data_IF_604311083523
#
_entry.id   IF_604311083523
#
_cell.length_a   1.000
_cell.length_b   1.000
_cell.length_c   1.000
_cell.angle_alpha   90.00
_cell.angle_beta   90.00
_cell.angle_gamma   90.00
#
_symmetry.space_group_name_H-M   'P 1'
#
loop_
_entity.id
_entity.type
_entity.pdbx_description
1 polymer ?
#
# COMPACT_ATOMS: atom_id res chain seq x y z
N UNK A 1 -16.73 -16.23 29.75
CA UNK A 1 -17.14 -16.00 28.29
C UNK A 1 -16.45 -14.70 27.65
N UNK A 2 -16.11 -15.24 26.27
CA UNK A 2 -15.29 -13.82 25.61
C UNK A 2 -16.75 -13.23 25.40
N UNK A 3 -16.20 -11.90 25.16
CA UNK A 3 -17.31 -10.99 24.69
C UNK A 3 -17.79 -11.50 23.30
N UNK A 4 -19.19 -11.19 22.93
CA UNK A 4 -19.74 -11.23 21.41
C UNK A 4 -18.71 -10.26 20.62
N UNK A 5 -18.70 -9.28 21.42
CA UNK A 5 -18.33 -7.81 20.67
C UNK A 5 -17.13 -7.39 21.42
N UNK A 6 -16.19 -6.77 20.14
CA UNK A 6 -14.68 -6.33 20.74
C UNK A 6 -15.13 -4.96 21.37
N UNK A 7 -14.40 -4.57 22.29
CA UNK A 7 -14.67 -3.54 23.26
C UNK A 7 -13.00 -2.36 22.63
N UNK A 8 -13.46 -1.66 21.27
CA UNK A 8 -13.01 -0.81 20.86
C UNK A 8 -13.29 0.24 20.32
N UNK A 9 -12.28 1.26 20.61
CA UNK A 9 -13.01 2.80 19.64
C UNK A 9 -13.05 2.75 18.05
N UNK A 10 -14.19 3.18 17.34
CA UNK A 10 -14.63 3.24 16.11
C UNK A 10 -13.19 4.20 15.65
N UNK A 11 -12.88 4.19 14.05
CA UNK A 11 -12.30 5.29 13.76
C UNK A 11 -13.07 5.90 13.30
N UNK A 12 -12.41 7.51 13.29
CA UNK A 12 -13.58 8.51 12.85
C UNK A 12 -13.26 8.64 11.18
N UNK A 13 -13.91 8.00 10.86
CA UNK A 13 -13.78 7.59 9.38
C UNK A 13 -14.19 9.06 8.46
N UNK A 14 -14.79 10.03 9.45
CA UNK A 14 -14.81 11.57 8.31
C UNK A 14 -13.40 12.18 8.33
N UNK A 15 -12.89 12.12 9.69
CA UNK A 15 -11.49 13.06 9.85
C UNK A 15 -10.20 12.11 8.77
N UNK A 16 -10.47 11.03 8.93
CA UNK A 16 -9.31 10.32 8.44
C UNK A 16 -9.66 10.36 7.00
N UNK A 17 -11.00 10.39 6.26
CA UNK A 17 -11.21 10.39 5.01
C UNK A 17 -10.96 12.18 4.25
N UNK A 18 -11.23 13.12 5.38
CA UNK A 18 -10.57 14.64 5.06
C UNK A 18 -9.19 14.32 4.69
N UNK A 19 -8.77 13.94 6.14
CA UNK A 19 -6.81 13.54 6.02
C UNK A 19 -6.17 13.34 4.33
N UNK A 20 -6.85 12.25 4.28
CA UNK A 20 -6.79 11.26 2.37
C UNK A 20 -6.61 12.42 1.73
N UNK A 21 -8.14 12.87 1.75
CA UNK A 21 -8.27 13.92 0.63
C UNK A 21 -7.74 15.43 0.54
N UNK A 22 -7.35 15.94 1.48
CA UNK A 22 -6.36 16.96 1.46
C UNK A 22 -5.08 16.62 1.09
N UNK A 23 -4.49 15.58 1.29
CA UNK A 23 -3.48 15.34 0.90
C UNK A 23 -3.32 14.57 -0.72
N UNK A 24 -4.45 14.25 -1.27
CA UNK A 24 -4.68 14.13 -2.67
C UNK A 24 -4.84 15.08 -3.48
N UNK A 25 -5.46 16.38 -2.97
CA UNK A 25 -5.81 17.53 -3.86
C UNK A 25 -4.25 18.59 -3.41
N UNK A 26 -3.78 18.32 -2.71
CA UNK A 26 -2.35 18.85 -2.45
C UNK A 26 -1.37 18.29 -3.55
N UNK A 27 -1.36 17.10 -3.51
CA UNK A 27 -0.48 16.37 -5.04
C UNK A 27 -1.01 16.84 -6.81
N UNK A 28 -2.43 16.88 -6.10
CA UNK A 28 -2.91 16.97 -7.74
C UNK A 28 -2.48 18.49 -8.12
N UNK A 29 -2.99 19.05 -7.17
CA UNK A 29 -2.43 21.04 -7.26
C UNK A 29 -1.14 21.40 -7.52
N UNK A 30 -0.17 20.72 -6.84
CA UNK A 30 1.51 20.11 -7.20
C UNK A 30 2.29 19.83 -8.56
N UNK A 31 1.44 18.88 -8.88
CA UNK A 31 1.21 18.00 -10.15
C UNK A 31 1.13 19.03 -11.54
N UNK A 32 -0.26 20.01 -11.16
CA UNK A 32 -0.88 20.58 -11.88
C UNK A 32 0.04 21.96 -11.79
N UNK A 33 0.93 22.80 -11.37
CA UNK A 33 1.68 23.58 -10.94
C UNK A 33 2.99 23.25 -12.09
N UNK A 34 3.66 21.75 -11.60
CA UNK A 34 4.85 21.50 -12.25
C UNK A 34 3.99 21.52 -14.30
N UNK A 35 3.04 21.17 -14.56
CA UNK A 35 2.47 20.70 -15.63
C UNK A 35 2.75 22.27 -16.00
N UNK A 36 2.17 23.41 -15.74
CA UNK A 36 2.14 24.73 -16.07
C UNK A 36 3.34 25.45 -16.63
N UNK A 37 4.57 24.65 -15.08
CA UNK A 37 5.74 25.42 -15.31
C UNK A 37 6.11 24.76 -16.34
N UNK A 38 6.34 23.41 -16.42
CA UNK A 38 7.05 22.75 -17.89
C UNK A 38 6.46 22.70 -19.31
N UNK A 39 5.68 23.07 -18.92
CA UNK A 39 4.53 22.86 -20.55
C UNK A 39 4.02 23.73 -20.91
N UNK A 40 3.97 25.34 -20.22
CA UNK A 40 2.76 26.34 -19.72
C UNK A 40 1.29 26.24 -20.85
N UNK A 41 0.98 26.59 -21.72
CA UNK A 41 0.28 26.41 -23.00
C UNK A 41 0.34 25.66 -23.66
N UNK A 42 0.94 24.98 -23.51
CA UNK A 42 1.68 24.10 -24.72
C UNK A 42 1.38 22.43 -24.56
N UNK A 43 0.75 21.68 -23.77
CA UNK A 43 0.42 21.03 -23.14
C UNK A 43 0.56 19.61 -24.07
N UNK A 44 -0.26 20.17 -25.06
CA UNK A 44 -0.28 19.15 -25.72
C UNK A 44 0.62 19.10 -27.28
N UNK A 45 1.66 19.92 -27.12
CA UNK A 45 2.38 20.66 -28.28
C UNK A 45 3.76 19.04 -28.12
N UNK A 46 3.92 18.40 -29.48
CA UNK A 46 4.85 17.19 -29.71
C UNK A 46 5.65 18.02 -30.11
N UNK A 47 7.00 17.46 -29.48
CA UNK A 47 8.22 17.79 -30.28
C UNK A 47 9.57 17.33 -28.66
N UNK A 48 10.21 17.44 -29.83
CA UNK A 48 11.97 16.66 -29.17
C UNK A 48 12.16 17.69 -27.66
N UNK A 49 11.65 18.59 -27.39
CA UNK A 49 11.93 19.78 -26.19
C UNK A 49 10.99 19.32 -25.21
N UNK A 50 9.27 19.72 -25.75
CA UNK A 50 8.36 18.91 -24.78
C UNK A 50 8.41 17.48 -24.63
N UNK A 51 8.69 17.00 -25.16
CA UNK A 51 9.09 15.62 -24.84
C UNK A 51 9.94 15.38 -24.16
N UNK A 52 10.91 16.02 -24.12
CA UNK A 52 12.07 15.72 -22.85
C UNK A 52 11.81 16.32 -21.27
N UNK A 53 10.76 17.60 -21.64
CA UNK A 53 10.07 18.03 -20.11
C UNK A 53 9.30 16.79 -19.91
N UNK A 54 8.31 16.27 -20.43
CA UNK A 54 7.76 15.06 -20.17
C UNK A 54 7.93 14.51 -19.39
N UNK A 55 9.65 14.32 -19.14
CA UNK A 55 10.01 13.13 -18.47
C UNK A 55 10.20 13.12 -17.03
N UNK A 56 10.54 14.98 -16.67
CA UNK A 56 10.26 15.48 -15.22
C UNK A 56 8.97 15.32 -14.68
N UNK A 57 8.09 14.95 -15.25
CA UNK A 57 6.43 15.49 -15.07
C UNK A 57 6.22 13.60 -14.75
N UNK A 58 6.43 12.81 -15.44
CA UNK A 58 7.15 11.18 -15.70
C UNK A 58 7.27 10.70 -13.89
N UNK A 59 8.86 11.40 -13.58
CA UNK A 59 9.28 11.47 -11.96
C UNK A 59 8.36 11.82 -11.31
N UNK A 60 7.83 13.22 -11.34
CA UNK A 60 7.36 13.84 -10.07
C UNK A 60 6.01 13.06 -9.67
N UNK A 61 5.20 12.66 -10.87
CA UNK A 61 3.55 11.84 -11.47
C UNK A 61 4.04 10.19 -10.51
N UNK A 62 5.63 9.58 -10.66
CA UNK A 62 5.63 8.53 -9.95
C UNK A 62 5.81 8.51 -8.75
N UNK A 63 6.71 9.51 -8.14
CA UNK A 63 6.66 9.92 -6.42
C UNK A 63 5.64 10.24 -6.12
N UNK A 64 4.50 11.31 -6.65
CA UNK A 64 3.27 11.60 -5.80
C UNK A 64 2.30 10.47 -5.78
N UNK A 65 2.06 9.09 -6.92
CA UNK A 65 1.43 7.90 -7.10
C UNK A 65 1.96 6.82 -5.86
N UNK A 66 3.53 6.58 -5.81
CA UNK A 66 4.00 5.91 -4.92
C UNK A 66 3.90 6.43 -3.34
N UNK A 67 4.00 7.97 -3.40
CA UNK A 67 3.97 8.09 -2.00
C UNK A 67 1.90 8.10 -1.08
N UNK A 68 1.52 8.91 -2.28
CA UNK A 68 -0.28 8.44 -2.25
C UNK A 68 -0.13 7.17 -1.47
N UNK A 69 -0.02 5.90 -2.11
CA UNK A 69 -0.52 5.06 -2.02
C UNK A 69 -0.07 4.37 -0.54
N UNK A 70 1.33 4.60 -0.43
CA UNK A 70 1.87 4.49 1.06
C UNK A 70 1.16 5.52 2.02
N UNK A 71 1.13 6.52 1.50
CA UNK A 71 0.46 7.75 2.50
C UNK A 71 -1.03 7.10 3.33
N UNK A 72 -2.20 6.78 2.01
CA UNK A 72 -3.11 6.07 2.25
C UNK A 72 -3.05 4.88 3.08
N UNK A 73 -2.37 4.05 2.97
CA UNK A 73 -1.71 2.69 3.73
C UNK A 73 -1.89 2.43 5.37
N UNK A 74 -0.62 4.06 5.34
CA UNK A 74 -0.49 4.63 6.77
C UNK A 74 -1.13 5.24 7.81
N UNK A 75 -2.23 5.54 6.74
CA UNK A 75 -3.91 6.15 7.28
C UNK A 75 -4.76 5.17 7.69
N UNK A 76 -4.62 4.19 6.98
CA UNK A 76 -5.92 2.75 7.36
C UNK A 76 -5.07 2.12 8.58
N UNK A 77 -3.49 1.89 8.45
CA UNK A 77 -2.79 1.18 9.33
C UNK A 77 -3.05 1.93 11.25
N UNK A 78 -2.76 3.29 10.90
CA UNK A 78 -2.55 4.34 11.98
C UNK A 78 -4.11 3.89 12.44
N UNK A 79 -5.13 3.97 11.92
CA UNK A 79 -6.85 3.78 12.53
C UNK A 79 -7.24 2.75 13.07
N UNK A 80 -6.11 1.33 12.51
CA UNK A 80 -6.55 -0.14 13.08
C UNK A 80 -5.77 -0.15 14.26
N UNK A 81 -4.39 0.58 14.33
CA UNK A 81 -3.52 0.79 15.55
C UNK A 81 -4.18 1.96 16.84
N UNK A 82 -4.83 2.08 16.23
CA UNK A 82 -5.17 3.64 17.56
C UNK A 82 -6.63 3.45 17.71
N UNK A 83 -7.06 1.98 17.51
CA UNK A 83 -8.77 1.23 17.97
C UNK A 83 -8.66 1.18 19.50
N UNK A 84 -8.47 2.45 20.17
CA UNK A 84 -9.14 2.49 21.66
C UNK A 84 -8.27 2.35 22.22
N UNK A 85 -8.56 2.93 23.62
CA UNK A 85 -7.32 2.13 24.75
C UNK A 85 -6.97 0.67 25.15
N UNK A 86 -7.41 0.00 24.51
CA UNK A 86 -6.97 -1.30 24.53
C UNK A 86 -6.53 -2.31 23.56
N UNK A 87 -6.16 -1.31 21.88
CA UNK A 87 -5.93 -1.80 21.01
C UNK A 87 -7.12 -2.93 20.03
N UNK A 88 -7.14 -3.32 19.13
CA UNK A 88 -7.99 -4.49 18.60
C UNK A 88 -7.33 -5.70 18.62
N UNK A 89 -7.91 -6.96 19.10
CA UNK A 89 -7.30 -8.08 19.30
C UNK A 89 -7.64 -8.66 18.32
N UNK A 90 -6.17 -9.58 17.90
CA UNK A 90 -6.63 -10.26 16.80
C UNK A 90 -7.63 -10.87 16.20
N UNK A 91 -8.32 -11.90 17.58
CA UNK A 91 -9.67 -12.57 16.95
C UNK A 91 -10.33 -12.25 16.35
N UNK A 92 -10.74 -10.74 16.64
CA UNK A 92 -11.92 -10.36 15.92
C UNK A 92 -11.78 -9.86 14.61
N UNK A 93 -9.83 -9.67 14.22
CA UNK A 93 -9.82 -9.12 12.59
C UNK A 93 -9.72 -10.21 11.91
N UNK A 94 -9.87 -9.43 10.51
CA UNK A 94 -9.83 -10.31 9.28
C UNK A 94 -7.90 -10.94 9.19
N UNK A 95 -8.42 -12.03 8.78
CA UNK A 95 -7.16 -12.95 8.91
C UNK A 95 -6.19 -12.51 7.88
N UNK A 96 -6.44 -11.67 7.16
CA UNK A 96 -5.38 -10.95 5.95
C UNK A 96 -4.87 -10.03 6.52
N UNK A 97 -5.33 -8.84 7.43
CA UNK A 97 -5.14 -7.87 7.98
C UNK A 97 -4.45 -8.19 9.45
N UNK A 98 -4.48 -9.35 10.23
CA UNK A 98 -4.23 -10.28 11.10
C UNK A 98 -3.22 -10.65 10.61
N UNK A 99 -2.83 -11.22 9.62
CA UNK A 99 -1.66 -11.80 9.04
C UNK A 99 -0.86 -10.75 8.62
N UNK A 100 -1.17 -9.21 7.75
CA UNK A 100 -0.38 -8.18 7.78
C UNK A 100 0.60 -7.33 9.21
N UNK A 101 -0.22 -7.93 10.29
CA UNK A 101 -0.06 -7.27 11.85
C UNK A 101 1.48 -8.38 11.89
N UNK A 102 0.98 -9.67 12.17
CA UNK A 102 1.94 -10.39 11.90
C UNK A 102 3.04 -10.70 11.10
N UNK A 103 3.11 -9.64 10.15
CA UNK A 103 4.69 -9.36 9.30
C UNK A 103 6.03 -10.03 9.53
N UNK A 104 6.40 -9.20 10.50
CA UNK A 104 7.56 -9.44 11.25
C UNK A 104 7.83 -10.99 12.00
N UNK A 105 6.18 -11.62 12.81
CA UNK A 105 6.26 -12.82 13.19
C UNK A 105 6.94 -13.81 12.34
N UNK A 106 5.95 -13.85 10.79
CA UNK A 106 6.23 -14.54 9.47
C UNK A 106 7.36 -14.83 8.92
N UNK A 107 8.06 -13.41 9.30
CA UNK A 107 9.29 -13.01 8.10
C UNK A 107 10.20 -14.13 9.33
N UNK A 108 10.23 -13.48 10.81
CA UNK A 108 10.91 -14.38 11.44
C UNK A 108 10.87 -16.03 11.48
N UNK A 109 9.96 -16.27 10.97
CA UNK A 109 9.43 -17.90 10.74
C UNK A 109 10.02 -18.36 9.61
N UNK A 110 10.08 -17.62 8.24
CA UNK A 110 11.02 -17.86 6.88
C UNK A 110 12.72 -18.01 7.18
N UNK A 111 13.01 -17.09 7.87
CA UNK A 111 14.25 -16.89 8.06
C UNK A 111 15.19 -15.84 7.92
N UNK A 112 16.32 -15.14 8.89
CA UNK A 112 17.10 -14.35 8.73
C UNK A 112 17.76 -13.44 10.15
N UNK A 113 16.51 -12.75 10.54
CA UNK A 113 16.55 -11.86 11.84
C UNK A 113 16.47 -12.40 12.70
N UNK A 114 17.04 -11.34 14.06
CA UNK A 114 16.27 -11.54 15.70
C UNK A 114 15.40 -12.34 15.99
N UNK A 115 15.95 -13.26 16.81
CA UNK A 115 14.88 -14.21 18.02
C UNK A 115 13.57 -13.15 18.17
N UNK A 116 12.47 -13.32 17.28
CA UNK A 116 11.13 -13.11 18.20
C UNK A 116 11.57 -13.82 19.65
N UNK A 117 10.98 -13.21 20.55
CA UNK A 117 10.70 -13.93 21.63
C UNK A 117 9.82 -15.32 21.39
N UNK A 118 9.00 -15.61 20.75
CA UNK A 118 8.24 -16.68 20.56
C UNK A 118 9.14 -17.78 19.99
N UNK A 119 10.11 -17.15 19.05
CA UNK A 119 10.81 -18.32 18.08
C UNK A 119 12.40 -18.73 18.80
N UNK A 120 12.07 -19.87 19.74
CA UNK A 120 13.14 -20.73 20.83
C UNK A 120 14.24 -21.13 19.73
N UNK A 121 15.64 -21.46 19.90
CA UNK A 121 16.47 -22.04 19.34
C UNK A 121 17.02 -23.34 19.69
N UNK A 122 16.31 -24.31 18.82
CA UNK A 122 17.03 -25.63 18.80
C UNK A 122 18.74 -25.55 19.66
N UNK A 123 18.96 -26.12 20.18
CA UNK A 123 20.42 -26.97 20.61
C UNK A 123 21.12 -27.54 19.18
N UNK A 124 20.77 -27.33 17.69
CA UNK A 124 21.15 -28.41 17.01
C UNK A 124 21.19 -27.00 15.60
N UNK A 125 22.12 -27.06 14.87
CA UNK A 125 22.69 -25.90 13.74
C UNK A 125 21.90 -26.32 12.55
N UNK A 126 20.92 -27.27 12.39
CA UNK A 126 20.27 -27.48 11.18
C UNK A 126 19.06 -26.77 11.11
N UNK A 127 19.14 -26.12 10.18
CA UNK A 127 17.82 -24.73 9.55
C UNK A 127 16.92 -25.61 9.71
N UNK A 128 16.48 -26.81 8.79
CA UNK A 128 15.46 -26.86 8.73
C UNK A 128 14.23 -27.67 9.54
N UNK A 129 15.60 -28.00 10.59
CA UNK A 129 14.57 -28.48 11.69
C UNK A 129 14.14 -27.12 12.95
N UNK A 130 15.27 -26.06 12.92
CA UNK A 130 14.70 -24.85 13.04
C UNK A 130 13.40 -24.26 12.89
N UNK A 131 12.74 -24.31 11.26
CA UNK A 131 12.05 -24.29 10.58
C UNK A 131 10.61 -24.80 10.99
N UNK A 132 10.60 -25.81 11.06
CA UNK A 132 9.82 -26.77 11.40
C UNK A 132 9.70 -26.57 12.65
N UNK A 133 10.26 -26.42 13.98
CA UNK A 133 10.28 -26.13 15.11
C UNK A 133 9.80 -24.67 15.50
N UNK A 134 10.03 -23.84 14.25
CA UNK A 134 9.27 -22.03 14.82
C UNK A 134 7.74 -22.38 14.56
N UNK A 135 7.18 -23.38 13.28
CA UNK A 135 5.79 -23.26 13.28
C UNK A 135 5.32 -24.39 14.27
N UNK A 136 6.03 -25.11 14.96
CA UNK A 136 5.46 -25.48 15.80
C UNK A 136 4.82 -24.59 16.90
N UNK A 137 6.18 -23.57 17.42
CA UNK A 137 5.82 -22.73 18.21
C UNK A 137 4.64 -21.29 17.96
N UNK A 138 4.16 -21.47 16.38
CA UNK A 138 3.14 -20.92 16.55
C UNK A 138 1.59 -21.30 16.87
N UNK A 139 1.83 -22.49 16.57
CA UNK A 139 0.29 -23.48 17.01
C UNK A 139 0.36 -23.67 18.76
N UNK A 140 1.48 -23.92 19.25
CA UNK A 140 1.51 -23.77 20.44
C UNK A 140 0.84 -22.65 21.02
N UNK A 141 1.73 -21.51 20.44
CA UNK A 141 1.25 -20.03 20.64
C UNK A 141 0.09 -19.43 20.19
N UNK A 142 -0.50 -19.58 19.65
CA UNK A 142 -1.59 -19.66 18.82
C UNK A 142 -3.12 -18.69 19.48
N UNK A 143 -3.34 -19.70 20.53
CA UNK A 143 -4.42 -18.39 21.47
C UNK A 143 -3.49 -17.24 22.04
N UNK A 144 -2.64 -17.26 22.42
CA UNK A 144 -1.88 -16.11 22.68
C UNK A 144 -1.44 -14.86 21.71
N UNK A 145 -1.42 -15.29 20.46
CA UNK A 145 -1.55 -14.64 19.15
C UNK A 145 -2.74 -13.95 18.98
N UNK A 146 -4.01 -14.69 19.24
CA UNK A 146 -5.39 -13.84 19.07
C UNK A 146 -5.47 -13.06 20.03
N UNK A 147 -4.63 -13.05 21.14
CA UNK A 147 -5.09 -12.33 22.53
C UNK A 147 -4.16 -11.15 22.11
N UNK A 148 -3.22 -11.52 21.06
CA UNK A 148 -1.98 -10.05 21.31
C UNK A 148 -3.01 -8.89 20.53
N UNK A 149 -2.91 -7.57 20.16
CA UNK A 149 -3.31 -6.49 19.53
C UNK A 149 -3.05 -6.16 18.43
N UNK A 150 -3.69 -6.03 17.71
CA UNK A 150 -2.81 -5.83 16.42
C UNK A 150 -2.09 -4.59 16.16
N UNK A 151 -0.62 -4.60 15.71
CA UNK A 151 -0.23 -3.98 15.23
C UNK A 151 0.73 -3.97 13.87
N UNK A 152 0.19 -2.98 13.09
CA UNK A 152 0.71 -2.95 11.70
C UNK A 152 1.61 -1.78 11.74
N UNK A 153 3.61 -2.48 11.77
CA UNK A 153 4.33 -1.30 11.58
C UNK A 153 4.27 -0.89 10.23
N UNK A 154 5.07 0.07 10.73
CA UNK A 154 5.61 0.54 8.67
C UNK A 154 6.20 0.36 7.80
N UNK A 155 7.42 -0.82 8.21
CA UNK A 155 7.28 -2.04 7.02
C UNK A 155 6.75 -2.32 6.55
N UNK A 156 5.34 -3.08 6.94
CA UNK A 156 4.48 -4.06 6.65
C UNK A 156 3.62 -3.22 4.73
N UNK A 157 3.45 -1.99 5.10
CA UNK A 157 3.21 -1.48 3.55
C UNK A 157 4.36 -0.26 2.65
N UNK A 158 5.23 -0.84 3.51
CA UNK A 158 6.70 0.14 2.44
C UNK A 158 6.39 -0.85 0.59
N UNK A 159 6.58 -0.11 -0.05
CA UNK A 159 6.51 -0.58 -1.40
C UNK A 159 7.41 -0.87 -2.30
N UNK A 160 8.84 -1.33 -1.15
CA UNK A 160 10.04 -2.11 -1.48
C UNK A 160 10.50 -0.73 -2.37
N UNK A 161 11.54 -1.33 -3.17
CA UNK A 161 12.40 -0.47 -4.39
C UNK A 161 11.31 0.05 -5.62
N UNK A 162 10.15 -0.32 -6.00
CA UNK A 162 9.43 0.06 -6.81
C UNK A 162 7.51 -0.15 -6.15
N UNK A 163 6.40 0.74 -6.50
CA UNK A 163 5.16 0.32 -6.56
C UNK A 163 4.78 -0.13 -7.86
N UNK A 164 4.68 -0.72 -8.12
CA UNK A 164 4.29 -1.38 -9.86
C UNK A 164 2.70 -1.90 -9.63
N UNK A 165 2.22 -3.00 -10.32
CA UNK A 165 0.84 -3.22 -10.30
C UNK A 165 0.80 -4.44 -9.33
N UNK A 166 2.21 -5.31 -9.41
CA UNK A 166 2.29 -6.43 -8.42
C UNK A 166 2.22 -6.01 -7.21
N UNK A 167 3.17 -5.12 -6.88
CA UNK A 167 3.28 -4.79 -5.65
C UNK A 167 1.92 -3.93 -4.73
N UNK A 168 1.06 -3.15 -6.60
CA UNK A 168 -0.27 -2.81 -5.83
C UNK A 168 -1.25 -3.77 -5.30
N UNK A 169 -1.05 -5.14 -6.00
CA UNK A 169 -2.11 -6.24 -5.96
C UNK A 169 -1.31 -7.02 -4.24
N UNK A 170 -0.73 -6.87 -3.64
CA UNK A 170 -0.36 -7.58 -3.02
C UNK A 170 -0.14 -6.48 -1.63
N UNK A 171 -0.60 -5.22 -1.66
CA UNK A 171 -1.15 -4.36 -0.89
C UNK A 171 -2.81 -4.33 -0.86
N UNK A 172 -3.27 -4.54 -1.29
CA UNK A 172 -4.58 -4.71 -1.88
C UNK A 172 -4.98 -6.00 -1.02
N UNK A 173 -4.46 -6.68 -1.80
CA UNK A 173 -4.55 -8.15 -0.85
C UNK A 173 -4.31 -8.16 0.42
N UNK A 174 -3.48 -7.50 1.40
CA UNK A 174 -3.08 -7.68 2.77
C UNK A 174 -4.34 -6.79 3.56
N UNK A 175 -5.18 -5.50 2.88
CA UNK A 175 -5.84 -5.39 2.96
C UNK A 175 -7.43 -5.67 3.37
N UNK A 176 -7.54 -6.79 2.33
CA UNK A 176 -8.84 -7.20 2.56
C UNK A 176 -9.53 -6.84 1.15
N UNK A 177 -8.63 -6.56 0.42
CA UNK A 177 -9.18 -5.92 -1.01
C UNK A 177 -8.73 -7.49 -2.08
N UNK A 178 -9.98 -7.28 -3.24
CA UNK A 178 -9.58 -8.01 -3.55
C UNK A 178 -8.64 -7.64 -4.62
N UNK A 179 -7.30 -8.39 -4.94
CA UNK A 179 -5.93 -7.77 -5.77
C UNK A 179 -6.22 -7.72 -7.16
N UNK A 180 -7.26 -7.93 -7.74
CA UNK A 180 -6.89 -7.85 -9.53
C UNK A 180 -7.70 -6.40 -9.86
N UNK A 181 -8.34 -5.58 -8.22
CA UNK A 181 -9.43 -4.57 -8.66
C UNK A 181 -8.86 -3.40 -9.55
N UNK A 182 -7.71 -3.62 -9.47
CA UNK A 182 -7.12 -2.42 -10.80
C UNK A 182 -6.41 -2.86 -12.01
N UNK A 183 -7.10 -4.09 -12.66
CA UNK A 183 -6.57 -4.85 -13.47
C UNK A 183 -6.62 -4.06 -15.10
N UNK A 184 -7.72 -3.40 -15.18
CA UNK A 184 -8.32 -2.50 -15.99
C UNK A 184 -7.10 -1.19 -16.37
N UNK A 185 -6.34 -1.01 -15.24
CA UNK A 185 -4.93 -0.05 -14.85
C UNK A 185 -4.17 -0.49 -15.13
N UNK A 186 -3.97 -1.74 -15.13
CA UNK A 186 -2.84 -2.34 -14.90
C UNK A 186 -1.48 -2.01 -16.14
N UNK A 187 -1.77 -2.22 -17.47
CA UNK A 187 -0.93 -1.81 -18.36
C UNK A 187 -0.07 0.14 -18.07
N UNK A 188 -0.97 1.04 -17.41
CA UNK A 188 -0.44 1.92 -17.45
C UNK A 188 0.27 2.48 -15.90
N UNK A 189 -0.40 1.42 -15.10
CA UNK A 189 0.46 1.20 -13.57
C UNK A 189 1.96 1.10 -13.43
N UNK A 190 2.17 -0.15 -14.52
CA UNK A 190 3.52 -0.69 -14.95
C UNK A 190 4.02 -0.11 -16.03
N UNK A 191 3.33 0.67 -16.66
CA UNK A 191 4.30 1.81 -17.86
C UNK A 191 4.56 2.97 -17.24
N UNK A 192 3.97 3.53 -16.48
CA UNK A 192 4.92 4.68 -15.25
C UNK A 192 5.66 4.06 -14.52
N UNK A 193 6.03 3.06 -13.90
CA UNK A 193 6.60 2.41 -13.29
C UNK A 193 7.96 2.13 -14.17
N UNK A 194 7.95 1.42 -15.40
CA UNK A 194 8.74 1.51 -16.39
C UNK A 194 9.49 2.25 -16.58
N UNK A 195 8.78 3.67 -17.03
CA UNK A 195 9.36 4.79 -17.97
C UNK A 195 10.03 5.41 -16.48
N UNK A 196 9.55 5.57 -15.38
CA UNK A 196 10.37 6.35 -14.27
C UNK A 196 11.74 5.52 -13.98
N UNK A 197 11.97 4.31 -14.01
CA UNK A 197 12.81 3.52 -13.98
C UNK A 197 14.09 3.54 -15.48
N UNK A 198 13.83 3.47 -16.58
CA UNK A 198 14.11 4.09 -17.60
C UNK A 198 14.97 5.33 -17.29
N UNK A 199 14.37 6.42 -17.09
CA UNK A 199 14.81 7.75 -16.66
C UNK A 199 16.02 7.29 -15.78
N UNK A 200 15.31 6.98 -14.49
CA UNK A 200 16.26 7.34 -13.48
C UNK A 200 17.75 6.18 -14.21
N UNK A 201 17.42 5.01 -14.80
CA UNK A 201 18.62 4.00 -14.84
C UNK A 201 19.63 4.57 -16.34
N UNK A 202 18.82 5.63 -17.03
CA UNK A 202 19.36 6.49 -18.42
C UNK A 202 19.76 5.14 -19.68
N UNK A 203 18.37 4.45 -20.12
CA UNK A 203 18.46 3.83 -20.66
C UNK A 203 18.68 4.17 -22.22
N UNK A 204 19.03 3.76 -23.50
CA UNK A 204 19.55 4.07 -24.48
C UNK A 204 17.77 4.64 -25.13
N UNK A 205 16.82 4.21 -25.16
CA UNK A 205 15.53 5.39 -25.56
C UNK A 205 15.08 6.16 -25.26
N UNK A 206 15.53 6.26 -23.96
CA UNK A 206 15.34 7.27 -23.00
C UNK A 206 15.94 8.08 -23.38
N UNK A 207 17.41 8.22 -23.55
CA UNK A 207 18.78 9.29 -24.51
C UNK A 207 18.03 9.49 -25.49
N UNK A 208 17.30 8.84 -26.42
CA UNK A 208 16.52 9.20 -27.52
C UNK A 208 15.80 10.11 -27.99
N UNK A 209 14.76 9.52 -26.95
CA UNK A 209 13.26 9.64 -27.28
C UNK A 209 12.80 10.62 -26.32
N UNK A 210 11.65 11.36 -26.00
CA UNK A 210 10.98 11.58 -24.51
C UNK A 210 9.99 11.04 -24.80
N UNK A 211 8.84 11.53 -24.07
CA UNK A 211 6.98 11.10 -23.87
C UNK A 211 6.16 12.27 -24.49
N UNK A 212 5.70 11.83 -25.31
CA UNK A 212 4.70 12.22 -25.76
C UNK A 212 3.05 12.29 -24.75
N UNK A 213 2.87 13.61 -25.10
CA UNK A 213 1.80 14.14 -24.62
C UNK A 213 0.16 13.37 -24.85
N UNK A 214 0.37 12.72 -25.62
CA UNK A 214 -0.90 12.07 -26.42
C UNK A 214 -0.36 10.89 -26.90
N UNK A 215 -1.87 10.25 -26.77
CA UNK A 215 -2.06 8.68 -27.24
C UNK A 215 -2.08 8.01 -26.34
N UNK A 216 -2.06 6.28 -27.04
CA UNK A 216 -1.97 5.29 -25.65
C UNK A 216 -1.03 5.05 -24.84
N UNK A 217 0.03 5.75 -25.10
CA UNK A 217 1.37 6.15 -24.30
C UNK A 217 1.38 7.46 -24.02
N UNK A 218 0.44 8.60 -24.19
CA UNK A 218 1.05 9.89 -23.62
C UNK A 218 0.63 9.62 -22.29
N UNK A 219 2.02 11.01 -22.09
CA UNK A 219 1.95 11.49 -20.68
C UNK A 219 0.31 11.47 -20.05
N UNK A 220 -0.66 12.14 -20.66
CA UNK A 220 -1.70 12.75 -20.34
C UNK A 220 -2.63 11.25 -19.87
N UNK A 221 -2.38 10.56 -20.42
CA UNK A 221 -3.44 9.13 -20.59
C UNK A 221 -2.61 8.43 -19.03
N UNK A 222 -1.22 8.50 -18.87
CA UNK A 222 -0.80 7.88 -18.02
C UNK A 222 -0.83 8.86 -16.44
N UNK A 223 -0.68 9.91 -16.39
CA UNK A 223 -1.18 10.90 -15.12
C UNK A 223 -2.81 10.91 -14.98
N UNK A 224 -3.64 10.82 -15.81
CA UNK A 224 -5.15 10.39 -15.85
C UNK A 224 -5.31 8.80 -14.77
N UNK A 225 -4.60 7.74 -15.26
CA UNK A 225 -5.09 6.40 -14.69
C UNK A 225 -4.26 6.67 -13.40
N UNK A 226 -3.27 7.12 -13.10
CA UNK A 226 -2.26 7.19 -11.90
C UNK A 226 -2.96 8.28 -10.89
N UNK A 227 -3.48 9.23 -11.23
CA UNK A 227 -4.75 9.99 -10.01
C UNK A 227 -5.52 9.30 -9.79
N UNK A 228 -6.58 8.50 -10.86
CA UNK A 228 -7.84 7.98 -10.54
C UNK A 228 -7.58 6.74 -9.68
N UNK A 229 -5.87 6.39 -10.10
CA UNK A 229 -5.90 4.73 -9.31
C UNK A 229 -5.63 5.31 -7.56
N UNK A 230 -5.20 6.20 -7.56
CA UNK A 230 -5.43 7.08 -5.76
C UNK A 230 -7.02 7.22 -5.04
N UNK A 231 -7.20 8.11 -6.30
CA UNK A 231 -8.55 8.60 -5.77
C UNK A 231 -9.44 7.29 -5.54
N UNK A 232 -9.49 6.08 -6.32
CA UNK A 232 -9.78 4.53 -6.13
C UNK A 232 -9.31 4.22 -4.69
N UNK A 233 -8.25 4.29 -4.65
CA UNK A 233 -7.58 3.73 -3.32
C UNK A 233 -8.14 4.16 -2.23
N UNK A 234 -8.31 5.68 -1.76
CA UNK A 234 -8.77 6.89 -0.98
C UNK A 234 -10.40 5.81 -0.88
N UNK A 235 -10.97 6.06 -2.01
CA UNK A 235 -12.63 5.59 -1.80
C UNK A 235 -12.67 3.99 -1.03
N UNK A 236 -11.85 2.74 -1.38
CA UNK A 236 -11.89 1.48 -0.98
C UNK A 236 -11.58 1.66 0.55
N UNK A 237 -10.46 2.64 1.19
CA UNK A 237 -9.85 2.78 2.68
C UNK A 237 -11.33 3.32 3.53
N UNK A 238 -11.75 4.42 2.70
CA UNK A 238 -12.99 5.03 3.35
C UNK A 238 -13.85 3.73 3.06
N UNK A 239 -14.54 3.04 2.53
CA UNK A 239 -15.46 2.23 2.45
C UNK A 239 -15.23 0.82 3.50
N UNK A 240 -13.91 0.74 3.26
CA UNK A 240 -13.02 -0.55 4.34
C UNK A 240 -13.47 0.07 5.69
N UNK A 241 -13.21 1.02 6.34
CA UNK A 241 -13.64 1.23 7.62
C UNK A 241 -14.90 1.96 7.82
N UNK A 242 -15.81 2.29 7.19
CA UNK A 242 -17.04 2.61 6.95
C UNK A 242 -17.89 1.18 7.33
N UNK A 243 -17.77 0.24 6.39
CA UNK A 243 -18.13 -1.36 6.99
C UNK A 243 -17.87 -2.28 7.90
N UNK A 244 -16.70 -1.44 8.45
CA UNK A 244 -15.93 -2.21 9.60
C UNK A 244 -15.24 -3.51 8.75
N UNK A 245 -14.96 -4.07 7.55
CA UNK A 245 -14.72 -4.85 6.55
C UNK A 245 -12.86 -5.58 7.31
N UNK A 246 -12.79 -4.73 8.34
CA UNK A 246 -11.33 -4.94 8.62
C UNK A 246 -11.34 -6.07 10.28
N UNK A 247 -12.89 -5.98 10.19
CA UNK A 247 -13.63 -7.00 11.49
C UNK A 247 -13.61 -8.63 10.71
N UNK A 248 -13.79 -9.66 11.17
CA UNK A 248 -14.26 -10.52 10.27
C UNK A 248 -16.14 -10.26 10.64
N UNK A 249 -16.48 -10.86 9.62
CA UNK A 249 -18.08 -11.24 9.46
C UNK A 249 -18.63 -11.23 10.97
N UNK A 250 -18.73 -11.46 11.99
CA UNK A 250 -19.77 -11.95 12.88
C UNK A 250 -19.25 -10.79 13.72
N UNK A 251 -18.32 -10.25 13.58
CA UNK A 251 -17.46 -9.09 14.78
C UNK A 251 -18.00 -7.46 13.86
N UNK A 252 -18.49 -7.67 12.82
CA UNK A 252 -19.03 -6.47 12.16
C UNK A 252 -20.19 -6.13 12.76
N UNK A 253 -20.71 -4.54 13.40
CA UNK A 253 -21.87 -4.15 13.33
C UNK A 253 -22.57 -4.05 12.48
N UNK A 254 -24.24 -4.65 12.13
CA UNK A 254 -24.55 -4.41 10.97
C UNK A 254 -24.73 -2.98 10.98
N UNK A 255 -24.68 -2.07 10.08
CA UNK A 255 -24.98 -1.15 9.59
C UNK A 255 -26.92 -1.25 9.79
#
# INVERSE_FOLDING_TARGET
>A
MPRKYPKYTRPDVKNLSAEIDEDYEWREREMRSFEQIFLGNDLLVEGHEFDRRRKCLIVMLYSHYEGFIKFALSVYAGALNNSGRSGLECRYVEDRIVSWSLSQVFSDLEGGGKKHPLFQSLPTDQEVIHRLYRRSQVVEHWRKLEETQINIPDEAYSTKSNLDYDRLRQLLYQINVDHDKFSASASQLMELCGRRNSIAHGDRENRQKGVSGEGEKGYFRIRERSFGAMKSVHQIIVTLLHEEAYLRPQYRRRA
#
